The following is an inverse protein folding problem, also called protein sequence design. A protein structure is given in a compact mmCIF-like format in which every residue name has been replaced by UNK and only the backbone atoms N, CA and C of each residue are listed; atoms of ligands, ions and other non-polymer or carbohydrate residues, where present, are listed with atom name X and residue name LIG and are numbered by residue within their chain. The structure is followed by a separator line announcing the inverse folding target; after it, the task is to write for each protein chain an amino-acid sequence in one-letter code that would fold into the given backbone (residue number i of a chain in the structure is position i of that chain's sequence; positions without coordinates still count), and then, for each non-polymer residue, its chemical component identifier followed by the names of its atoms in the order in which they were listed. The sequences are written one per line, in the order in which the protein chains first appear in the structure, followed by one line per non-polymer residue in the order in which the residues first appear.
data_IF_297802447192
#
_entry.id   IF_297802447192
#
_cell.length_a   1.000
_cell.length_b   1.000
_cell.length_c   1.000
_cell.angle_alpha   90.00
_cell.angle_beta   90.00
_cell.angle_gamma   90.00
#
_symmetry.space_group_name_H-M   'P 1'
#
loop_
_entity.id
_entity.type
_entity.pdbx_description
1 polymer ?
#
# COMPACT_ATOMS: atom_id res chain seq x y z
N UNK A 1 13.08 -19.06 -3.67
CA UNK A 1 13.25 -17.23 -3.15
C UNK A 1 12.29 -16.40 -3.43
N UNK A 2 12.25 -16.10 -5.08
CA UNK A 2 11.93 -14.78 -5.29
C UNK A 2 10.21 -15.01 -5.30
N UNK A 3 9.84 -16.21 -5.43
CA UNK A 3 7.98 -16.08 -4.73
C UNK A 3 7.73 -15.79 -3.65
N UNK A 4 8.34 -15.89 -2.63
CA UNK A 4 8.21 -15.45 -1.58
C UNK A 4 8.40 -14.31 -0.68
N UNK A 5 9.45 -13.18 -1.63
CA UNK A 5 9.70 -12.21 -1.40
C UNK A 5 8.88 -11.42 -2.42
N UNK A 6 8.20 -12.00 -2.99
CA UNK A 6 6.93 -10.97 -4.03
C UNK A 6 5.11 -11.69 -3.11
N UNK A 7 5.42 -12.73 -2.38
CA UNK A 7 4.02 -13.36 -1.67
C UNK A 7 4.16 -12.25 -0.30
N UNK A 8 5.70 -11.99 0.14
CA UNK A 8 5.49 -10.71 1.29
C UNK A 8 5.26 -9.36 1.29
N UNK A 9 5.55 -8.86 -0.18
CA UNK A 9 5.68 -7.38 -1.01
C UNK A 9 3.84 -7.21 -1.04
N UNK A 10 3.18 -8.45 -1.55
CA UNK A 10 2.07 -7.86 -2.01
C UNK A 10 1.06 -8.36 -0.61
N UNK A 11 1.38 -9.31 0.48
CA UNK A 11 0.75 -9.27 1.83
C UNK A 11 0.77 -7.79 2.56
N UNK A 12 1.93 -7.20 2.36
CA UNK A 12 2.13 -6.37 3.50
C UNK A 12 1.75 -4.88 2.73
N UNK A 13 1.64 -4.92 1.47
CA UNK A 13 1.38 -3.99 0.37
C UNK A 13 2.60 -2.49 0.32
N UNK A 14 3.87 -3.46 0.95
CA UNK A 14 4.54 -3.00 0.88
C UNK A 14 6.20 -3.11 -0.35
N UNK A 15 6.33 -2.21 -1.43
CA UNK A 15 7.29 -2.88 -2.55
C UNK A 15 8.65 -3.07 -1.51
N UNK A 16 8.55 -1.77 -0.91
CA UNK A 16 10.29 -1.64 0.89
C UNK A 16 10.44 -2.52 1.41
N UNK A 17 9.33 -3.53 1.76
CA UNK A 17 9.18 -4.21 2.88
C UNK A 17 10.38 -5.43 3.59
N UNK A 18 11.54 -5.42 2.49
CA UNK A 18 13.12 -5.31 3.04
C UNK A 18 14.08 -4.60 3.39
N UNK A 19 13.63 -3.21 3.56
CA UNK A 19 14.61 -1.84 3.53
C UNK A 19 13.98 -1.17 4.49
N UNK A 20 13.23 -0.59 4.47
CA UNK A 20 12.28 0.64 5.44
C UNK A 20 11.94 0.15 6.85
N UNK A 21 12.09 0.07 7.59
CA UNK A 21 11.41 0.57 8.80
C UNK A 21 10.28 1.42 8.99
N UNK A 22 8.97 1.24 8.66
CA UNK A 22 8.30 2.74 8.23
C UNK A 22 7.31 2.52 9.84
N UNK A 23 7.39 3.52 10.37
CA UNK A 23 6.21 3.72 11.97
C UNK A 23 5.16 2.92 11.65
N UNK A 24 4.38 2.55 10.75
CA UNK A 24 3.61 1.76 10.77
C UNK A 24 3.75 0.08 10.88
N UNK A 25 4.93 -0.33 11.09
CA UNK A 25 5.72 -1.71 11.22
C UNK A 25 6.17 -1.51 12.51
N UNK A 26 6.23 -0.63 13.53
CA UNK A 26 6.78 -0.91 14.31
C UNK A 26 6.18 -1.21 15.37
N UNK A 27 6.51 -2.30 16.17
CA UNK A 27 6.58 -3.39 17.19
C UNK A 27 6.00 -2.52 18.32
N UNK A 28 6.67 -1.80 18.92
CA UNK A 28 5.99 -1.01 20.08
C UNK A 28 6.77 0.93 19.38
N UNK A 29 5.90 1.39 20.16
CA UNK A 29 6.15 2.79 19.91
C UNK A 29 6.20 3.48 21.49
N UNK A 30 7.57 4.30 21.64
CA UNK A 30 7.93 4.38 23.26
C UNK A 30 8.49 6.11 23.05
N UNK A 31 7.30 6.30 24.17
CA UNK A 31 7.58 8.04 24.81
C UNK A 31 9.08 7.78 25.66
N UNK A 32 9.98 8.79 24.94
CA UNK A 32 11.57 8.50 26.32
C UNK A 32 11.60 10.02 26.90
N UNK A 33 11.76 10.29 28.04
CA UNK A 33 12.53 11.22 28.62
C UNK A 33 13.30 11.25 29.30
N UNK A 34 14.32 12.07 29.84
CA UNK A 34 15.21 12.72 30.36
C UNK A 34 15.48 14.00 30.26
N UNK A 35 16.73 14.20 31.30
CA UNK A 35 17.51 15.67 30.99
C UNK A 35 17.52 16.07 29.32
N UNK A 36 17.60 17.37 29.35
CA UNK A 36 17.94 18.39 28.18
C UNK A 36 18.72 17.73 27.18
N UNK A 37 19.88 17.77 28.16
CA UNK A 37 21.34 17.16 27.64
C UNK A 37 21.37 15.49 27.18
N UNK A 38 20.32 14.92 27.81
CA UNK A 38 20.21 13.05 27.15
C UNK A 38 19.66 13.13 26.32
N UNK A 39 18.04 13.80 26.21
CA UNK A 39 17.53 13.96 25.10
C UNK A 39 17.88 14.71 23.76
N UNK A 40 18.95 15.38 23.86
CA UNK A 40 19.21 16.06 22.90
C UNK A 40 20.34 14.95 22.40
N UNK A 41 20.98 14.07 22.62
CA UNK A 41 21.96 13.07 22.30
C UNK A 41 21.49 12.34 22.28
N UNK A 42 19.78 12.03 22.15
CA UNK A 42 19.10 10.84 22.00
C UNK A 42 19.20 9.51 22.85
N UNK A 43 19.38 9.75 23.80
CA UNK A 43 19.39 8.79 24.99
C UNK A 43 18.34 9.05 26.10
N UNK A 44 17.19 8.43 26.40
CA UNK A 44 16.53 8.45 27.78
C UNK A 44 16.46 7.73 29.06
N UNK A 45 16.16 8.34 29.80
CA UNK A 45 16.55 8.02 31.57
C UNK A 45 14.92 7.12 31.93
N UNK A 46 14.03 7.17 31.10
CA UNK A 46 13.02 6.37 31.42
C UNK A 46 12.10 6.58 30.36
N UNK A 47 11.53 5.73 29.64
CA UNK A 47 9.90 5.72 28.62
C UNK A 47 8.78 4.66 29.31
N UNK A 48 8.16 5.50 28.43
CA UNK A 48 6.68 4.81 28.38
C UNK A 48 6.38 4.59 26.78
N UNK A 49 5.59 2.98 26.80
CA UNK A 49 5.49 2.33 26.20
C UNK A 49 3.80 3.09 25.38
N UNK A 50 3.35 3.72 24.43
CA UNK A 50 2.62 4.13 24.07
C UNK A 50 1.56 3.67 23.36
N UNK A 51 0.24 3.21 23.60
CA UNK A 51 0.01 2.53 22.16
C UNK A 51 -0.33 3.39 20.74
N UNK A 52 -0.01 3.64 20.17
CA UNK A 52 -0.40 4.28 18.51
C UNK A 52 -0.73 3.29 17.47
N UNK A 53 -2.17 4.22 18.00
CA UNK A 53 -3.06 3.48 17.48
C UNK A 53 -4.53 3.47 18.14
N UNK A 54 -6.13 3.38 16.93
CA UNK A 54 -7.39 3.55 17.59
C UNK A 54 -7.83 2.59 18.42
N UNK A 55 -7.42 2.23 20.12
CA UNK A 55 -8.67 1.67 20.78
C UNK A 55 -8.77 0.28 20.39
N UNK A 56 -8.23 -0.42 19.24
CA UNK A 56 -8.61 -1.72 19.24
C UNK A 56 -8.11 -2.81 20.44
N UNK A 57 -9.35 -3.87 20.85
CA UNK A 57 -8.68 -4.76 21.86
C UNK A 57 -6.92 -5.54 21.48
N UNK A 58 -6.50 -5.63 22.30
CA UNK A 58 -5.16 -6.62 22.14
C UNK A 58 -5.32 -7.90 21.32
N UNK A 59 -5.89 -8.33 20.84
CA UNK A 59 -6.62 -9.79 20.20
C UNK A 59 -6.70 -8.38 18.68
N UNK A 60 -7.53 -8.02 18.36
CA UNK A 60 -7.81 -7.23 17.34
C UNK A 60 -6.50 -6.96 16.54
N UNK A 61 -5.69 -5.99 17.43
CA UNK A 61 -4.25 -5.83 16.98
C UNK A 61 -3.53 -7.15 16.54
N UNK A 62 -3.40 -8.27 17.44
CA UNK A 62 -2.50 -9.07 16.97
C UNK A 62 -3.00 -10.68 15.91
N UNK A 63 -4.71 -10.12 15.95
CA UNK A 63 -5.12 -10.83 14.56
C UNK A 63 -4.70 -9.56 13.39
N UNK A 64 -4.61 -8.31 13.52
CA UNK A 64 -3.84 -7.25 11.93
C UNK A 64 -2.51 -7.53 11.82
N UNK A 65 -1.68 -8.19 12.93
CA UNK A 65 -0.16 -8.58 12.90
C UNK A 65 -0.07 -9.58 12.13
N UNK A 66 -1.19 -10.67 12.21
CA UNK A 66 -0.89 -12.03 11.86
C UNK A 66 -1.16 -12.13 10.48
N UNK A 67 -2.16 -11.49 9.93
CA UNK A 67 -3.38 -11.69 9.06
C UNK A 67 -2.53 -11.55 7.49
N UNK A 68 -0.91 -10.20 7.44
CA UNK A 68 -0.10 -10.73 6.50
C UNK A 68 0.84 -12.00 6.63
N UNK A 69 1.17 -12.47 7.13
CA UNK A 69 2.09 -14.08 7.91
C UNK A 69 1.48 -15.04 7.21
N UNK A 70 -0.25 -14.77 7.47
CA UNK A 70 -1.36 -16.18 6.74
C UNK A 70 -1.27 -15.93 5.57
N UNK A 71 -1.35 -14.58 5.11
CA UNK A 71 -1.46 -14.56 3.62
C UNK A 71 -0.64 -14.86 2.92
N UNK A 72 0.81 -14.64 3.23
CA UNK A 72 1.78 -14.93 2.26
C UNK A 72 1.85 -16.87 2.78
N UNK A 73 1.32 -17.19 3.83
CA UNK A 73 1.49 -18.98 4.07
C UNK A 73 0.27 -19.70 3.17
N UNK A 74 -0.95 -19.17 3.01
CA UNK A 74 -2.19 -18.95 1.61
C UNK A 74 -1.20 -19.27 0.26
N UNK A 75 -0.52 -18.42 0.12
CA UNK A 75 -0.21 -17.96 -1.64
C UNK A 75 0.63 -18.94 -1.43
N UNK A 76 1.77 -19.01 -0.61
CA UNK A 76 3.04 -20.07 -1.03
C UNK A 76 2.41 -21.59 -1.14
N UNK A 77 1.13 -21.77 -0.08
CA UNK A 77 0.37 -22.74 -0.34
C UNK A 77 0.25 -23.30 -1.44
N UNK A 78 -0.49 -22.29 -2.09
CA UNK A 78 -0.93 -22.41 -3.48
C UNK A 78 -3.06 -22.36 -2.92
N UNK A 79 -3.17 -21.65 -1.78
CA UNK A 79 -4.52 -21.58 -1.67
C UNK A 79 -5.25 -20.32 -1.69
N UNK A 80 -4.11 -19.17 -2.03
CA UNK A 80 -4.44 -17.92 -2.74
C UNK A 80 -3.97 -17.99 -4.06
N UNK A 81 -4.24 -16.91 -4.80
CA UNK A 81 -3.46 -16.51 -5.67
C UNK A 81 -3.66 -15.13 -5.50
N UNK A 82 -2.38 -14.51 -5.95
CA UNK A 82 -2.55 -12.76 -6.57
C UNK A 82 -3.14 -12.04 -7.70
N UNK A 83 -4.10 -11.01 -7.15
CA UNK A 83 -5.10 -10.99 -8.73
C UNK A 83 -3.68 -9.59 -9.76
N UNK A 84 -4.17 -10.06 -10.88
CA UNK A 84 -3.35 -9.18 -11.37
C UNK A 84 -3.12 -7.37 -11.18
N UNK A 85 -4.22 -7.09 -10.70
CA UNK A 85 -3.62 -5.31 -10.35
C UNK A 85 -3.12 -5.58 -8.90
N UNK A 86 -3.13 -6.11 -8.19
CA UNK A 86 -2.26 -6.50 -6.75
C UNK A 86 -0.83 -6.26 -7.21
N UNK A 87 -0.30 -6.98 -8.45
CA UNK A 87 1.33 -7.23 -8.84
C UNK A 87 1.70 -5.85 -9.25
N UNK A 88 0.68 -5.33 -10.57
CA UNK A 88 0.58 -3.90 -11.10
C UNK A 88 0.95 -2.57 -10.34
N UNK A 89 -0.20 -2.64 -9.46
CA UNK A 89 -0.16 -1.59 -8.94
C UNK A 89 1.09 -1.63 -7.59
N UNK A 90 1.37 -2.85 -6.91
CA UNK A 90 2.43 -2.58 -6.24
C UNK A 90 3.91 -2.25 -6.81
N UNK A 91 4.20 -2.71 -7.91
CA UNK A 91 5.10 -2.05 -9.05
C UNK A 91 5.14 -0.82 -9.18
N UNK A 92 3.78 -0.35 -9.73
CA UNK A 92 3.52 1.00 -10.21
C UNK A 92 4.19 2.02 -8.55
N UNK A 93 4.07 1.83 -7.65
CA UNK A 93 4.34 2.39 -5.68
C UNK A 93 5.90 2.14 -6.29
N UNK A 94 6.48 1.23 -6.49
CA UNK A 94 7.87 0.84 -6.22
C UNK A 94 8.59 2.05 -7.86
N UNK A 95 8.17 1.95 -8.68
CA UNK A 95 8.73 2.37 -9.27
C UNK A 95 8.39 4.35 -9.71
N UNK A 96 7.28 4.43 -8.36
CA UNK A 96 6.98 6.30 -8.48
C UNK A 96 8.03 6.74 -7.29
N UNK A 97 7.71 5.94 -6.17
CA UNK A 97 8.56 6.23 -5.28
C UNK A 97 10.58 6.54 -5.51
N UNK A 98 10.84 5.41 -6.73
CA UNK A 98 12.22 5.81 -7.12
C UNK A 98 12.30 6.93 -8.40
N UNK A 99 11.01 7.66 -8.68
CA UNK A 99 11.45 8.87 -9.44
C UNK A 99 11.01 8.33 -10.84
N UNK A 100 10.54 7.01 -11.50
CA UNK A 100 10.48 5.99 -12.11
C UNK A 100 9.07 6.85 -12.88
N UNK A 101 8.87 7.68 -13.23
CA UNK A 101 7.11 8.47 -13.32
C UNK A 101 6.95 7.95 -14.63
N UNK A 102 7.63 7.11 -15.75
CA UNK A 102 7.04 6.90 -16.92
C UNK A 102 7.06 5.49 -17.16
N UNK A 103 7.22 4.72 -15.79
CA UNK A 103 6.94 3.07 -15.83
C UNK A 103 6.21 2.87 -15.16
N UNK A 104 5.83 3.78 -13.65
CA UNK A 104 4.81 4.06 -12.76
C UNK A 104 3.59 3.77 -13.23
N UNK A 105 3.61 5.17 -14.47
CA UNK A 105 2.19 5.65 -15.36
C UNK A 105 1.92 4.38 -16.16
N UNK A 106 2.73 3.93 -16.56
CA UNK A 106 2.39 2.69 -17.91
C UNK A 106 2.02 1.54 -16.87
N UNK A 107 2.47 1.38 -16.28
CA UNK A 107 1.91 0.21 -14.91
C UNK A 107 0.41 0.15 -14.42
N UNK A 108 0.40 1.92 -13.57
CA UNK A 108 -0.77 2.45 -13.70
C UNK A 108 -2.14 2.33 -14.35
N UNK A 109 -1.70 2.24 -15.87
CA UNK A 109 -2.75 2.16 -16.52
C UNK A 109 -3.36 1.06 -16.28
N UNK A 110 -2.42 -0.03 -16.35
CA UNK A 110 -3.07 -1.38 -16.89
C UNK A 110 -3.31 -2.08 -15.42
N UNK A 111 -2.88 -1.67 -14.66
CA UNK A 111 -3.23 -1.89 -12.94
C UNK A 111 -4.26 -1.70 -12.57
N UNK A 112 -4.88 -0.45 -13.31
CA UNK A 112 -6.27 0.15 -12.97
C UNK A 112 -7.61 -0.65 -13.44
N UNK A 113 -6.96 -0.91 -14.81
CA UNK A 113 -8.12 -1.86 -15.63
C UNK A 113 -8.47 -3.27 -14.73
N UNK A 114 -7.30 -3.91 -14.88
CA UNK A 114 -7.26 -5.10 -14.15
C UNK A 114 -7.96 -4.63 -12.75
N UNK A 115 -7.87 -3.53 -11.68
CA UNK A 115 -8.59 -3.80 -10.77
C UNK A 115 -10.06 -3.48 -10.76
N UNK A 116 -10.66 -2.34 -11.98
CA UNK A 116 -11.88 -2.12 -12.12
C UNK A 116 -12.40 -3.67 -12.63
N UNK A 117 -11.37 -4.86 -13.31
CA UNK A 117 -12.28 -5.30 -13.60
C UNK A 117 -12.50 -6.93 -12.45
N UNK A 118 -11.62 -6.82 -12.08
CA UNK A 118 -11.02 -8.13 -10.93
C UNK A 118 -12.09 -7.87 -9.69
N UNK A 119 -12.10 -6.28 -9.36
CA UNK A 119 -12.64 -6.25 -8.26
C UNK A 119 -13.95 -5.29 -8.10
N UNK A 120 -14.62 -5.73 -9.25
CA UNK A 120 -15.97 -5.57 -9.07
C UNK A 120 -17.11 -6.29 -8.42
N UNK A 121 -18.05 -5.70 -7.62
CA UNK A 121 -18.65 -6.34 -7.20
C UNK A 121 -17.95 -7.20 -5.71
N UNK A 122 -16.81 -7.07 -5.66
CA UNK A 122 -15.95 -7.80 -4.35
C UNK A 122 -15.98 -7.01 -3.45
N UNK A 123 -17.08 -6.31 -2.84
CA UNK A 123 -17.12 -5.82 -1.62
C UNK A 123 -18.64 -5.06 -1.54
N UNK A 124 -19.61 -4.85 -1.26
CA UNK A 124 -20.35 -4.34 -0.60
C UNK A 124 -20.10 -3.62 0.70
N UNK A 125 -19.30 -2.06 0.48
CA UNK A 125 -19.25 -1.42 1.36
C UNK A 125 -19.81 0.08 0.65
N UNK A 126 -19.82 0.93 0.94
CA UNK A 126 -20.16 2.56 0.28
C UNK A 126 -18.79 3.36 0.31
N UNK A 127 -18.01 3.35 0.93
CA UNK A 127 -16.52 3.75 0.86
C UNK A 127 -15.95 3.11 -0.61
N UNK A 128 -16.08 2.08 -0.78
CA UNK A 128 -15.61 0.82 -1.73
C UNK A 128 -16.35 1.14 -2.93
N UNK A 129 -17.62 1.14 -3.08
CA UNK A 129 -18.43 1.86 -4.57
C UNK A 129 -17.96 3.26 -4.73
N UNK A 130 -17.90 3.77 -3.66
CA UNK A 130 -17.51 5.47 -3.49
C UNK A 130 -16.08 5.66 -4.90
N UNK A 131 -15.03 4.69 -4.17
CA UNK A 131 -13.41 5.18 -4.55
C UNK A 131 -13.45 3.91 -6.21
N UNK A 132 -14.36 3.00 -6.38
CA UNK A 132 -14.41 2.07 -7.76
C UNK A 132 -15.53 3.19 -8.90
N UNK A 133 -16.23 3.93 -8.42
CA UNK A 133 -16.87 4.85 -9.06
C UNK A 133 -16.06 6.37 -9.64
N UNK A 134 -15.27 6.69 -8.63
CA UNK A 134 -14.37 7.94 -8.91
C UNK A 134 -13.14 7.24 -9.39
N UNK A 135 -12.68 5.93 -9.82
CA UNK A 135 -11.38 5.50 -10.68
C UNK A 135 -12.29 5.25 -11.99
N UNK A 136 -13.30 4.44 -11.86
CA UNK A 136 -14.33 4.96 -13.57
C UNK A 136 -14.41 6.05 -13.91
N UNK A 137 -14.69 7.34 -13.84
CA UNK A 137 -14.83 8.38 -13.81
C UNK A 137 -13.30 8.95 -14.16
N UNK A 138 -12.51 8.68 -13.53
CA UNK A 138 -10.82 9.12 -13.94
C UNK A 138 -10.09 7.99 -15.01
N UNK A 139 -10.89 6.96 -15.33
CA UNK A 139 -9.42 6.00 -16.14
C UNK A 139 -8.89 6.59 -17.17
N UNK A 140 -10.02 7.64 -18.20
CA UNK A 140 -9.55 7.92 -19.37
C UNK A 140 -7.83 9.03 -19.24
N UNK A 141 -8.37 9.41 -17.81
CA UNK A 141 -7.13 10.45 -17.44
C UNK A 141 -5.65 9.35 -16.64
N UNK A 142 -5.73 8.19 -16.84
CA UNK A 142 -4.96 7.34 -16.43
C UNK A 142 -4.43 6.56 -17.80
N UNK A 143 -5.36 6.84 -18.93
CA UNK A 143 -4.87 6.50 -20.48
C UNK A 143 -4.15 7.80 -21.00
N UNK A 144 -4.86 9.03 -20.73
CA UNK A 144 -3.63 10.04 -21.40
C UNK A 144 -2.65 10.42 -20.59
N UNK A 145 -2.30 10.23 -19.89
CA UNK A 145 -0.94 10.42 -18.80
C UNK A 145 -0.03 9.47 -19.08
N UNK A 146 -0.57 8.32 -19.71
CA UNK A 146 0.06 7.11 -20.15
C UNK A 146 0.69 7.15 -21.43
N UNK A 147 -0.07 7.91 -22.12
CA UNK A 147 0.10 8.30 -23.33
C UNK A 147 1.45 9.27 -23.48
N UNK A 148 1.13 10.32 -22.63
CA UNK A 148 1.71 11.67 -22.33
C UNK A 148 3.13 10.99 -22.43
N UNK A 149 3.75 10.06 -21.31
CA UNK A 149 4.78 9.39 -20.53
C UNK A 149 5.87 8.27 -21.50
N UNK A 150 4.84 7.92 -22.69
CA UNK A 150 5.04 7.26 -23.98
C UNK A 150 5.97 8.57 -24.37
N UNK A 151 5.85 9.65 -24.93
CA UNK A 151 5.74 10.67 -25.61
C UNK A 151 7.10 11.55 -25.08
N UNK A 152 7.40 11.56 -23.45
CA UNK A 152 8.69 12.06 -23.27
C UNK A 152 8.15 12.20 -21.80
N UNK A 153 8.67 13.62 -20.90
CA UNK A 153 8.29 13.45 -19.14
C UNK A 153 7.24 14.08 -18.94
N UNK A 154 6.19 13.75 -18.12
CA UNK A 154 5.39 14.04 -17.60
C UNK A 154 5.11 15.17 -17.07
N UNK A 155 4.15 16.34 -17.45
CA UNK A 155 3.71 17.51 -16.49
C UNK A 155 3.37 17.29 -15.40
N UNK A 156 3.68 18.09 -14.38
CA UNK A 156 3.70 17.83 -12.87
C UNK A 156 2.51 17.89 -12.53
N UNK A 157 1.05 17.96 -13.36
CA UNK A 157 -0.47 18.11 -12.79
C UNK A 157 -0.35 16.90 -13.66
N UNK A 158 -0.06 15.89 -14.23
CA UNK A 158 -0.11 14.47 -14.80
C UNK A 158 -0.02 13.49 -13.57
N UNK A 159 1.55 14.13 -13.43
CA UNK A 159 2.30 13.37 -12.03
C UNK A 159 1.60 12.90 -10.59
N UNK A 160 0.72 14.43 -10.52
CA UNK A 160 0.07 14.10 -9.43
C UNK A 160 -0.93 13.40 -9.51
N UNK A 161 -1.79 13.67 -10.92
CA UNK A 161 -2.79 12.74 -10.99
C UNK A 161 -2.74 11.39 -11.12
N UNK A 162 -1.44 10.93 -11.25
CA UNK A 162 -1.16 9.43 -11.46
C UNK A 162 -0.51 8.97 -9.72
N UNK A 163 -0.32 10.08 -8.87
CA UNK A 163 -0.27 9.57 -7.78
C UNK A 163 -1.22 9.60 -7.01
N UNK A 164 -2.73 10.45 -7.05
CA UNK A 164 -3.61 10.31 -6.37
C UNK A 164 -4.76 8.88 -6.99
N UNK A 165 -4.36 8.72 -8.05
CA UNK A 165 -5.32 7.90 -8.46
C UNK A 165 -4.52 6.13 -7.93
N UNK A 166 -3.36 5.95 -7.65
CA UNK A 166 -2.65 5.50 -7.10
C UNK A 166 -2.82 5.22 -5.84
N UNK A 167 -3.03 5.66 -5.11
CA UNK A 167 -3.79 6.12 -3.74
C UNK A 167 -4.91 5.96 -3.54
N UNK A 168 -5.72 6.45 -4.15
CA UNK A 168 -7.31 5.59 -4.21
C UNK A 168 -7.53 3.94 -4.91
N UNK A 169 -6.65 3.52 -5.52
CA UNK A 169 -6.20 2.01 -5.73
C UNK A 169 -5.32 1.08 -4.67
N UNK A 170 -4.61 1.97 -4.27
CA UNK A 170 -4.55 1.18 -2.79
C UNK A 170 -4.73 1.66 -1.40
N UNK A 171 -6.08 2.22 -1.45
CA UNK A 171 -6.88 2.13 -0.37
C UNK A 171 -8.49 1.07 -0.88
N UNK A 172 -8.43 0.93 -1.85
CA UNK A 172 -9.28 -0.65 -2.46
C UNK A 172 -8.47 -1.49 -1.66
N UNK A 173 -7.36 -1.67 -2.35
CA UNK A 173 -6.79 -3.11 -2.06
C UNK A 173 -7.13 -2.93 -0.72
N UNK A 174 -6.54 -2.33 0.24
CA UNK A 174 -6.34 -2.21 1.89
C UNK A 174 -7.61 -2.75 2.56
N UNK A 175 -8.80 -1.96 1.98
CA UNK A 175 -9.93 -2.34 2.34
C UNK A 175 -10.17 -3.18 2.28
N UNK A 176 -10.00 -3.71 0.96
CA UNK A 176 -10.46 -5.38 0.62
C UNK A 176 -9.95 -6.40 1.57
N UNK A 177 -8.47 -5.87 2.23
CA UNK A 177 -7.74 -6.94 2.61
C UNK A 177 -8.41 -7.30 4.41
N UNK A 178 -9.03 -5.92 4.72
CA UNK A 178 -9.24 -5.76 6.03
C UNK A 178 -10.61 -6.49 5.71
N UNK A 179 -11.39 -6.84 4.83
CA UNK A 179 -12.88 -6.99 4.73
C UNK A 179 -12.99 -8.96 4.69
N UNK A 180 -12.19 -9.09 3.82
CA UNK A 180 -12.13 -10.57 3.48
C UNK A 180 -11.59 -11.32 4.04
N UNK A 181 -10.64 -10.86 5.31
CA UNK A 181 -9.97 -11.79 6.83
C UNK A 181 -11.18 -11.75 7.69
#
# INVERSE_FOLDING_TARGET
MNRALHAQALASANPHSRRELAAEGAERVLIGYGSGEETAAGKFSEARQVEAGPGASRRRRREEELRPQERVAAMLGGRESADACETLLLRARADLDAGRDREATLQLRVGLEALLAELKDALADLGHEKDMGALQERKAKAGEAANAALGGELAPEQRQDVKDLLEICERILRRRRVLRG
#
